data_IF_025601249953
#
_entry.id   IF_025601249953
#
_cell.length_a   1.000
_cell.length_b   1.000
_cell.length_c   1.000
_cell.angle_alpha   90.00
_cell.angle_beta   90.00
_cell.angle_gamma   90.00
#
_symmetry.space_group_name_H-M   'P 1'
#
loop_
_entity.id
_entity.type
_entity.pdbx_description
1 polymer ?
#
# COMPACT_ATOMS: atom_id res chain seq x y z
N UNK A 1 -4.19 14.64 14.48
CA UNK A 1 -3.98 13.95 15.57
C UNK A 1 -2.87 14.65 16.47
N UNK A 2 -3.40 14.57 18.17
CA UNK A 2 -2.55 15.03 18.92
C UNK A 2 -1.33 14.44 19.24
N UNK A 3 -0.95 12.90 18.69
CA UNK A 3 0.24 11.99 19.14
C UNK A 3 1.06 11.32 18.50
N UNK A 4 0.64 12.02 16.69
CA UNK A 4 1.95 11.20 16.04
C UNK A 4 3.01 11.59 15.94
N UNK A 5 3.78 12.51 16.74
CA UNK A 5 5.05 12.88 16.50
C UNK A 5 5.89 12.11 17.72
N UNK A 6 5.31 11.23 18.08
CA UNK A 6 6.05 10.42 18.98
C UNK A 6 6.73 9.04 18.11
N UNK A 7 7.56 8.69 18.06
CA UNK A 7 8.36 7.55 17.32
C UNK A 7 8.03 6.27 17.93
N UNK A 8 7.76 5.31 17.12
CA UNK A 8 7.37 3.97 17.50
C UNK A 8 8.36 3.45 18.50
N UNK A 9 9.98 3.59 18.20
CA UNK A 9 10.46 2.77 19.23
C UNK A 9 10.76 3.61 20.37
N UNK A 10 10.18 4.91 20.72
CA UNK A 10 9.91 5.63 21.97
C UNK A 10 8.54 4.73 22.57
N UNK A 11 7.03 4.80 21.86
CA UNK A 11 6.20 3.89 22.67
C UNK A 11 6.42 2.31 22.32
N UNK A 12 7.31 1.69 22.05
CA UNK A 12 7.42 0.44 22.33
C UNK A 12 8.18 0.56 23.89
N UNK A 13 9.51 1.11 24.11
CA UNK A 13 10.13 1.03 25.15
C UNK A 13 9.17 2.12 26.61
N UNK A 14 7.97 2.59 25.87
CA UNK A 14 7.39 3.20 27.18
C UNK A 14 6.42 2.37 27.49
N UNK A 15 5.98 1.29 26.54
CA UNK A 15 5.29 -0.22 27.22
C UNK A 15 5.95 -1.29 27.35
N UNK A 16 7.13 -1.13 27.55
CA UNK A 16 8.31 -2.70 27.26
C UNK A 16 7.88 -3.89 26.86
N UNK A 17 7.11 -3.41 25.67
CA UNK A 17 6.94 -4.53 24.60
C UNK A 17 7.66 -4.44 23.33
N UNK A 18 8.16 -5.63 23.05
CA UNK A 18 8.74 -5.73 21.35
C UNK A 18 7.75 -5.55 20.42
N UNK A 19 8.22 -6.21 19.31
CA UNK A 19 7.11 -6.07 18.15
C UNK A 19 5.60 -5.66 18.69
N UNK A 20 5.07 -4.60 17.91
CA UNK A 20 3.59 -4.34 18.41
C UNK A 20 2.73 -4.78 17.22
N UNK A 21 3.23 -4.77 15.59
CA UNK A 21 2.59 -4.74 14.83
C UNK A 21 3.66 -5.88 13.70
N UNK A 22 2.70 -6.82 12.81
CA UNK A 22 3.20 -7.73 11.79
C UNK A 22 3.42 -7.37 10.53
N UNK A 23 2.19 -5.88 10.22
CA UNK A 23 1.95 -5.61 8.61
C UNK A 23 1.17 -3.76 9.28
N UNK A 24 2.00 -3.28 7.67
CA UNK A 24 1.71 -1.97 7.85
C UNK A 24 0.55 -1.46 6.50
N UNK A 25 0.28 -0.49 6.85
CA UNK A 25 -1.15 -0.24 5.62
C UNK A 25 -0.31 1.59 5.25
N UNK A 26 -0.13 1.28 3.98
CA UNK A 26 0.95 2.73 3.40
C UNK A 26 -0.20 3.55 2.30
N UNK A 27 -0.98 4.26 2.82
CA UNK A 27 -2.17 5.06 1.85
C UNK A 27 -1.23 6.31 1.55
N UNK A 28 -0.74 6.48 -0.16
CA UNK A 28 -0.34 7.34 -0.97
C UNK A 28 -1.06 8.00 -1.47
N UNK A 29 -1.04 9.37 -0.51
CA UNK A 29 -1.95 10.52 -1.19
C UNK A 29 -1.59 11.56 -1.82
N UNK A 30 -1.02 11.18 -2.80
CA UNK A 30 0.25 11.69 -3.93
C UNK A 30 -0.53 11.68 -5.13
N UNK A 31 -0.25 12.07 -6.11
CA UNK A 31 -0.78 11.73 -7.69
C UNK A 31 0.83 10.64 -7.93
N UNK A 32 0.21 9.64 -7.69
CA UNK A 32 1.30 8.35 -8.11
C UNK A 32 0.84 8.30 -9.46
N UNK A 33 1.25 9.07 -10.59
CA UNK A 33 0.93 8.83 -11.61
C UNK A 33 2.12 9.12 -12.41
N UNK A 34 3.58 8.36 -12.30
CA UNK A 34 4.24 8.34 -12.83
C UNK A 34 4.55 8.25 -14.45
N UNK A 35 3.12 7.46 -14.77
CA UNK A 35 2.88 7.19 -15.84
C UNK A 35 1.90 8.76 -16.82
N UNK A 36 1.31 9.48 -15.87
CA UNK A 36 1.14 10.32 -16.25
C UNK A 36 1.63 11.94 -16.59
N UNK A 37 2.80 11.87 -15.68
CA UNK A 37 4.48 12.18 -16.00
C UNK A 37 5.00 12.32 -17.20
N UNK A 38 4.91 10.94 -18.21
CA UNK A 38 5.38 10.39 -18.99
C UNK A 38 4.37 10.89 -19.94
N UNK A 39 3.07 11.11 -19.90
CA UNK A 39 2.35 11.78 -21.20
C UNK A 39 2.59 13.58 -21.32
N UNK A 40 2.98 13.96 -19.79
CA UNK A 40 3.10 15.82 -19.77
C UNK A 40 4.46 16.02 -20.58
N UNK A 41 5.66 15.00 -20.20
CA UNK A 41 6.75 15.45 -20.52
C UNK A 41 6.75 15.81 -22.41
N UNK A 42 5.92 15.03 -22.91
CA UNK A 42 5.57 15.10 -24.95
C UNK A 42 5.10 16.52 -25.12
N UNK A 43 5.01 16.83 -24.35
CA UNK A 43 4.18 18.35 -24.84
C UNK A 43 5.44 19.78 -24.47
N UNK A 44 6.78 19.14 -24.27
CA UNK A 44 7.37 20.57 -23.45
C UNK A 44 8.80 20.45 -24.84
N UNK A 45 8.66 21.73 -25.64
CA UNK A 45 9.64 21.39 -26.98
C UNK A 45 10.50 22.39 -26.20
N UNK A 46 11.76 21.53 -25.32
CA UNK A 46 13.04 21.86 -24.68
C UNK A 46 13.93 20.91 -24.44
N UNK A 47 15.06 20.75 -24.29
CA UNK A 47 16.17 19.82 -23.74
C UNK A 47 16.24 18.46 -23.10
N UNK A 48 14.92 18.57 -22.60
CA UNK A 48 14.26 17.40 -21.62
C UNK A 48 13.62 16.43 -21.94
N UNK A 49 13.52 16.24 -23.49
CA UNK A 49 13.11 15.84 -24.57
C UNK A 49 13.55 14.27 -24.37
N UNK A 50 14.59 14.12 -23.82
CA UNK A 50 14.91 12.68 -24.04
C UNK A 50 15.36 12.30 -22.18
N UNK A 51 15.05 12.88 -21.43
CA UNK A 51 14.81 11.96 -20.04
C UNK A 51 13.20 11.22 -20.29
N UNK A 52 13.78 9.60 -20.10
CA UNK A 52 12.45 9.00 -20.24
C UNK A 52 12.68 8.25 -18.49
N UNK A 53 11.81 8.46 -17.66
CA UNK A 53 11.75 7.72 -16.26
C UNK A 53 11.53 6.97 -16.58
N UNK A 54 12.24 5.86 -16.24
CA UNK A 54 11.42 4.15 -16.35
C UNK A 54 11.07 3.91 -14.66
N UNK A 55 9.99 3.06 -14.92
CA UNK A 55 9.44 3.09 -13.41
C UNK A 55 10.03 2.00 -12.89
N UNK A 56 11.35 2.10 -12.06
CA UNK A 56 12.20 0.96 -11.04
C UNK A 56 11.14 0.92 -9.89
N UNK A 57 10.65 -0.36 -10.10
CA UNK A 57 10.14 -0.86 -8.91
C UNK A 57 11.24 -0.36 -7.51
N UNK A 58 10.14 -0.05 -6.88
CA UNK A 58 10.82 0.77 -5.79
C UNK A 58 10.16 -0.88 -4.42
N UNK A 59 11.65 -1.27 -4.06
CA UNK A 59 11.66 -2.65 -3.20
C UNK A 59 11.66 -1.90 -1.99
N UNK A 60 10.56 -1.61 -1.54
CA UNK A 60 10.95 -0.90 -0.09
C UNK A 60 11.20 -1.66 1.04
N UNK A 61 12.43 -2.43 1.14
CA UNK A 61 12.41 -3.31 1.77
C UNK A 61 12.27 -2.90 3.82
N UNK A 62 10.45 -2.90 3.28
CA UNK A 62 9.49 -3.00 5.04
C UNK A 62 9.83 -3.87 5.95
N UNK A 63 10.41 -4.08 7.05
CA UNK A 63 11.00 -4.65 8.25
C UNK A 63 9.54 -5.77 8.30
N UNK A 64 8.71 -4.98 8.32
CA UNK A 64 7.15 -5.35 8.27
C UNK A 64 7.08 -7.06 7.42
N UNK A 65 6.63 -8.27 7.72
CA UNK A 65 6.04 -9.93 6.67
C UNK A 65 5.20 -9.54 6.01
N UNK A 66 4.32 -7.73 6.28
CA UNK A 66 3.04 -8.18 4.84
C UNK A 66 2.83 -6.47 5.10
N UNK A 67 2.76 -5.93 3.90
CA UNK A 67 3.13 -4.14 3.63
C UNK A 67 1.63 -4.60 2.83
N UNK A 68 0.78 -3.51 3.06
CA UNK A 68 -0.42 -3.16 1.99
C UNK A 68 -0.38 -1.90 1.71
N UNK A 69 -0.01 -1.47 0.23
CA UNK A 69 0.41 -0.22 -0.41
C UNK A 69 -1.05 0.26 -1.13
N UNK A 70 -1.57 1.44 -0.59
CA UNK A 70 -2.49 1.33 -1.52
C UNK A 70 -2.67 2.88 -1.89
N UNK A 71 -2.57 3.12 -3.75
CA UNK A 71 -2.06 4.23 -4.67
C UNK A 71 -3.66 4.63 -5.02
N UNK A 72 -4.21 5.92 -4.51
CA UNK A 72 -5.45 6.04 -4.49
C UNK A 72 -5.26 6.93 -6.62
N UNK A 73 -6.59 6.52 -7.60
CA UNK A 73 -6.55 6.35 -8.84
C UNK A 73 -7.85 5.88 -9.64
N UNK A 74 -8.16 5.87 -10.62
CA UNK A 74 -9.22 5.18 -11.19
C UNK A 74 -8.02 4.49 -12.25
N UNK A 75 -7.93 3.23 -12.12
CA UNK A 75 -8.47 2.22 -10.89
C UNK A 75 -7.66 2.38 -9.94
N UNK A 76 -8.33 2.14 -8.22
CA UNK A 76 -7.52 2.07 -6.71
C UNK A 76 -6.59 1.14 -7.44
N UNK A 77 -4.74 1.18 -6.85
CA UNK A 77 -4.34 0.03 -7.08
C UNK A 77 -3.99 -0.44 -5.51
N UNK A 78 -3.87 -1.76 -5.47
CA UNK A 78 -3.38 -2.13 -4.09
C UNK A 78 -2.26 -3.00 -4.35
N UNK A 79 -1.16 -3.07 -3.60
CA UNK A 79 -0.19 -3.84 -3.74
C UNK A 79 -0.24 -4.72 -2.21
N UNK A 80 0.81 -5.65 -2.46
CA UNK A 80 1.11 -6.60 -1.35
C UNK A 80 2.47 -7.09 -1.06
N UNK A 81 3.16 -6.17 -0.16
CA UNK A 81 4.93 -6.45 -0.30
C UNK A 81 5.13 -7.19 1.09
N UNK A 82 5.14 -8.55 0.54
CA UNK A 82 5.55 -9.59 1.98
C UNK A 82 7.24 -10.49 1.59
N UNK A 83 7.61 -10.65 2.96
CA UNK A 83 8.63 -11.73 3.15
C UNK A 83 8.47 -13.02 2.31
N UNK A 84 9.19 -13.51 1.74
CA UNK A 84 9.24 -14.98 1.05
C UNK A 84 9.41 -15.84 1.72
N UNK A 85 10.08 -15.40 3.40
CA UNK A 85 10.67 -16.73 3.74
C UNK A 85 9.29 -16.91 4.48
N UNK A 86 8.33 -16.43 4.73
CA UNK A 86 6.86 -16.16 5.59
C UNK A 86 5.84 -16.72 4.72
N UNK A 87 5.87 -16.40 3.36
CA UNK A 87 4.58 -16.40 2.64
C UNK A 87 4.75 -16.70 1.31
N UNK A 88 4.74 -17.60 0.69
CA UNK A 88 4.34 -18.21 -0.54
C UNK A 88 3.59 -17.28 -1.43
N UNK A 89 3.81 -17.15 -2.28
CA UNK A 89 3.09 -16.47 -3.58
C UNK A 89 1.50 -16.82 -4.00
N UNK A 90 1.43 -18.08 -3.51
CA UNK A 90 -0.44 -18.25 -3.52
C UNK A 90 -1.29 -17.92 -2.14
N UNK A 91 -0.57 -17.80 -1.50
CA UNK A 91 -1.28 -17.38 -0.28
C UNK A 91 -1.41 -15.54 -0.14
N UNK A 92 -0.43 -14.72 -0.59
CA UNK A 92 -0.89 -13.42 -0.78
C UNK A 92 -1.79 -13.53 -2.16
N UNK A 93 -2.09 -13.86 -2.99
CA UNK A 93 -2.40 -14.02 -4.19
C UNK A 93 -4.10 -14.26 -3.68
N UNK A 94 -4.23 -15.56 -2.70
CA UNK A 94 -5.51 -15.58 -2.12
C UNK A 94 -5.89 -14.51 -0.98
N UNK A 95 -4.88 -14.01 -0.52
CA UNK A 95 -4.98 -12.96 0.47
C UNK A 95 -5.87 -11.91 -0.56
N UNK A 96 -5.10 -11.17 -1.54
CA UNK A 96 -5.32 -9.78 -2.20
C UNK A 96 -7.30 -10.42 -2.64
N UNK A 97 -6.90 -11.84 -3.23
CA UNK A 97 -8.45 -11.65 -3.79
C UNK A 97 -9.62 -11.47 -2.41
N UNK A 98 -9.04 -12.27 -1.54
CA UNK A 98 -9.88 -11.82 -0.20
C UNK A 98 -10.31 -10.07 0.09
N UNK A 99 -9.07 -9.88 0.04
CA UNK A 99 -9.76 -8.34 0.46
C UNK A 99 -10.12 -7.56 -0.73
N UNK A 100 -9.98 -8.01 -1.78
CA UNK A 100 -10.95 -7.01 -3.09
C UNK A 100 -12.26 -7.63 -2.53
N UNK A 101 -13.09 -8.89 -2.59
CA UNK A 101 -13.86 -9.50 -1.96
C UNK A 101 -14.87 -8.59 -0.50
N UNK A 102 -13.99 -8.37 0.56
CA UNK A 102 -14.13 -7.61 1.42
C UNK A 102 -14.65 -6.10 0.82
N UNK A 103 -13.77 -5.66 0.44
CA UNK A 103 -14.00 -4.00 -0.35
C UNK A 103 -15.42 -4.30 -0.88
N UNK A 104 -15.70 -4.97 -1.75
CA UNK A 104 -16.70 -4.59 -2.81
C UNK A 104 -17.86 -5.14 -1.86
N UNK A 105 -17.83 -6.25 -1.04
CA UNK A 105 -18.83 -6.52 0.00
C UNK A 105 -19.13 -5.23 0.68
N UNK A 106 -18.15 -4.22 1.54
CA UNK A 106 -18.42 -3.08 2.35
C UNK A 106 -19.23 -2.01 1.52
N UNK A 107 -18.47 -1.94 0.57
CA UNK A 107 -19.05 -0.58 -0.55
C UNK A 107 -20.75 -1.27 -1.01
N UNK A 108 -21.31 -2.79 -0.87
CA UNK A 108 -22.39 -3.14 -1.34
C UNK A 108 -23.53 -2.78 0.14
N UNK A 109 -22.99 -3.17 1.24
CA UNK A 109 -24.02 -2.97 2.27
C UNK A 109 -23.09 -2.38 3.37
N UNK A 110 -23.15 -1.52 3.78
CA UNK A 110 -22.30 -0.59 5.00
C UNK A 110 -22.76 -0.31 6.17
N UNK A 111 -24.19 -1.41 6.23
CA UNK A 111 -24.65 -1.69 7.41
C UNK A 111 -24.82 -2.63 8.08
N UNK A 112 -24.47 -3.76 7.08
CA UNK A 112 -23.96 -5.39 7.08
C UNK A 112 -22.67 -5.53 8.56
N UNK A 113 -23.33 -6.28 9.19
CA UNK A 113 -22.13 -6.68 10.53
C UNK A 113 -20.87 -7.62 9.32
N UNK A 114 -19.70 -6.95 9.87
CA UNK A 114 -18.36 -7.67 9.70
C UNK A 114 -18.06 -8.78 9.52
N UNK A 115 -18.97 -9.44 10.61
CA UNK A 115 -18.82 -10.89 10.65
C UNK A 115 -19.77 -12.01 10.02
N UNK A 116 -20.41 -10.92 8.84
CA UNK A 116 -21.22 -11.51 7.91
C UNK A 116 -20.86 -11.54 6.03
N UNK A 117 -19.82 -10.78 6.49
CA UNK A 117 -18.38 -10.76 5.32
C UNK A 117 -17.78 -12.06 5.10
N UNK A 118 -18.18 -12.81 3.40
CA UNK A 118 -17.74 -14.02 3.21
C UNK A 118 -16.09 -13.83 2.71
N UNK A 119 -15.61 -14.46 3.44
CA UNK A 119 -14.24 -14.26 3.22
C UNK A 119 -13.55 -15.30 2.74
#
# INVERSE_FOLDING_TARGET
MPHQHLGLTDIQKLVGIGELFDTVVIFENYPVNISASSRAVQDSSGPVDKLRIIPAGTRDATHYPLTLIVAPGPPLELRLDYRPDLFDHSTIEAMGVRLERILKAMVADMDMPVGRVDV
#
